data_IF_164992556090
#
_entry.id   IF_164992556090
#
_cell.length_a   1.000
_cell.length_b   1.000
_cell.length_c   1.000
_cell.angle_alpha   90.00
_cell.angle_beta   90.00
_cell.angle_gamma   90.00
#
_symmetry.space_group_name_H-M   'P 1'
#
loop_
_entity.id
_entity.type
_entity.pdbx_description
1 polymer ?
#
# COMPACT_ATOMS: atom_id res chain seq x y z
N UNK A 1 6.10 14.91 11.95
CA UNK A 1 4.52 14.15 11.90
C UNK A 1 4.86 12.74 11.00
N UNK A 2 4.66 11.62 11.60
CA UNK A 2 5.09 10.29 11.28
C UNK A 2 3.84 10.03 10.22
N UNK A 3 3.87 10.46 8.51
CA UNK A 3 2.83 10.10 7.77
C UNK A 3 3.60 8.83 6.55
N UNK A 4 2.98 8.27 6.86
CA UNK A 4 3.50 6.51 5.40
C UNK A 4 3.17 7.07 4.46
N UNK A 5 1.88 7.85 4.23
CA UNK A 5 1.19 7.31 2.87
C UNK A 5 2.21 7.53 2.17
N UNK A 6 3.06 8.63 1.74
CA UNK A 6 3.45 9.05 0.54
C UNK A 6 4.76 8.05 0.45
N UNK A 7 5.28 7.75 1.56
CA UNK A 7 6.58 6.21 1.48
C UNK A 7 6.04 5.07 0.85
N UNK A 8 4.84 4.58 1.75
CA UNK A 8 4.29 3.36 0.85
C UNK A 8 3.71 3.43 -1.07
N UNK A 9 3.19 4.46 -0.95
CA UNK A 9 2.84 4.90 -2.34
C UNK A 9 3.96 4.93 -3.13
N UNK A 10 4.97 5.22 -3.20
CA UNK A 10 6.31 5.21 -3.52
C UNK A 10 7.30 3.51 -4.27
N UNK A 11 6.93 2.91 -2.77
CA UNK A 11 7.64 1.62 -2.51
C UNK A 11 6.40 1.11 -3.57
N UNK A 12 5.34 1.01 -3.38
CA UNK A 12 4.56 0.46 -4.38
C UNK A 12 4.58 0.94 -5.75
N UNK A 13 4.74 1.60 -6.17
CA UNK A 13 5.32 2.15 -7.58
C UNK A 13 6.14 1.31 -8.24
N UNK A 14 7.12 1.64 -7.25
CA UNK A 14 8.43 1.34 -7.64
C UNK A 14 8.31 -0.28 -8.02
N UNK A 15 8.08 -0.86 -7.14
CA UNK A 15 7.48 -2.17 -7.17
C UNK A 15 6.68 -2.97 -8.38
N UNK A 16 5.86 -1.72 -9.53
CA UNK A 16 5.09 -2.19 -9.85
C UNK A 16 3.61 -2.40 -9.98
N UNK A 17 3.58 -2.18 -8.50
CA UNK A 17 1.70 -1.98 -7.95
C UNK A 17 1.44 -0.17 -8.58
N UNK A 18 -0.05 -1.22 -8.84
CA UNK A 18 -0.92 -0.26 -9.91
C UNK A 18 -2.30 0.10 -8.90
N UNK A 19 -2.20 1.52 -8.73
CA UNK A 19 -3.81 2.00 -8.84
C UNK A 19 -5.13 1.40 -9.30
N UNK A 20 -6.19 0.63 -8.81
CA UNK A 20 -7.05 0.11 -9.74
C UNK A 20 -8.05 1.19 -9.49
N UNK A 21 -8.93 1.29 -8.23
CA UNK A 21 -9.89 2.16 -8.21
C UNK A 21 -9.59 2.66 -6.98
N UNK A 22 -11.20 3.28 -6.44
CA UNK A 22 -11.41 3.89 -5.50
C UNK A 22 -12.14 2.80 -4.59
N UNK A 23 -11.75 2.41 -3.26
CA UNK A 23 -12.73 1.51 -2.66
C UNK A 23 -13.69 2.17 -1.76
N UNK A 24 -13.93 1.45 -0.91
CA UNK A 24 -15.15 1.95 -0.14
C UNK A 24 -14.53 3.00 1.24
N UNK A 25 -14.94 3.85 1.86
CA UNK A 25 -14.43 4.58 2.31
C UNK A 25 -12.99 5.55 2.47
N UNK A 26 -12.32 5.63 2.95
CA UNK A 26 -10.70 6.21 3.02
C UNK A 26 -9.84 5.26 1.96
N UNK A 27 -10.09 4.32 1.56
CA UNK A 27 -9.48 3.49 0.87
C UNK A 27 -9.42 2.89 -0.51
N UNK A 28 -7.95 2.87 -1.29
CA UNK A 28 -7.85 2.66 -2.25
C UNK A 28 -7.32 1.33 -2.79
N UNK A 29 -8.01 0.89 -3.86
CA UNK A 29 -7.28 -0.65 -4.15
C UNK A 29 -6.15 -0.55 -5.08
N UNK A 30 -5.64 -1.31 -4.72
CA UNK A 30 -3.86 -1.39 -5.70
C UNK A 30 -3.89 -2.99 -6.04
N UNK A 31 -3.23 -3.06 -6.63
CA UNK A 31 -2.97 -4.42 -7.68
C UNK A 31 -1.08 -4.57 -7.37
N UNK A 32 -1.14 -5.33 -6.70
CA UNK A 32 0.47 -6.44 -6.89
C UNK A 32 0.74 -7.32 -8.25
N UNK A 33 1.92 -6.82 -8.84
CA UNK A 33 2.48 -7.76 -9.74
C UNK A 33 2.85 -9.07 -9.31
N UNK A 34 3.32 -8.99 -7.90
CA UNK A 34 4.18 -9.91 -7.09
C UNK A 34 3.26 -11.21 -6.60
N UNK A 35 2.31 -10.84 -6.01
CA UNK A 35 1.21 -11.67 -5.30
C UNK A 35 0.42 -11.52 -6.45
N UNK A 36 -0.28 -10.80 -7.72
CA UNK A 36 -1.26 -11.46 -8.30
C UNK A 36 -2.43 -10.66 -7.82
N UNK A 37 -2.58 -10.30 -6.81
CA UNK A 37 -3.38 -9.90 -6.00
C UNK A 37 -3.94 -8.44 -5.45
N UNK A 38 -5.28 -8.16 -5.47
CA UNK A 38 -5.24 -6.49 -5.36
C UNK A 38 -5.41 -6.62 -3.53
N UNK A 39 -5.28 -5.43 -3.30
CA UNK A 39 -5.67 -5.14 -1.90
C UNK A 39 -6.02 -3.46 -1.55
N UNK A 40 -6.22 -3.53 -0.46
CA UNK A 40 -7.00 -2.05 0.22
C UNK A 40 -5.45 -1.67 0.45
N UNK A 41 -5.63 -0.05 0.69
CA UNK A 41 -4.56 0.68 0.70
C UNK A 41 -5.37 2.25 1.25
N UNK A 42 -4.74 2.53 2.42
CA UNK A 42 -5.42 3.36 3.29
C UNK A 42 -5.02 4.95 2.87
N UNK A 43 -6.14 6.41 2.43
CA UNK A 43 -5.79 7.27 2.12
C UNK A 43 -4.48 7.47 3.03
N UNK A 44 -5.29 7.25 4.56
CA UNK A 44 -3.89 8.17 5.65
C UNK A 44 -3.40 6.93 6.48
N UNK A 45 -2.11 7.16 6.21
CA UNK A 45 -1.33 6.01 7.02
C UNK A 45 -0.46 6.52 8.22
N UNK A 46 -0.96 6.53 9.11
CA UNK A 46 -0.10 6.89 10.71
C UNK A 46 0.50 6.04 11.25
N UNK A 47 0.33 4.73 10.96
CA UNK A 47 0.67 3.38 11.97
C UNK A 47 1.78 2.83 10.98
N UNK A 48 2.89 2.47 11.61
CA UNK A 48 4.03 1.58 11.29
C UNK A 48 3.42 0.35 10.93
N UNK A 49 2.35 0.08 11.53
CA UNK A 49 2.34 -1.28 11.59
C UNK A 49 1.09 -1.39 10.72
N UNK A 50 0.19 -0.04 10.04
CA UNK A 50 -0.55 -0.47 8.85
C UNK A 50 0.10 -0.42 7.37
N UNK A 51 1.37 0.53 7.35
CA UNK A 51 2.53 0.55 6.64
C UNK A 51 3.19 -1.09 6.31
N UNK A 52 3.49 -1.66 7.47
CA UNK A 52 3.81 -2.53 7.50
C UNK A 52 3.36 -4.05 6.70
N UNK A 53 1.97 -3.85 7.30
CA UNK A 53 0.71 -4.55 7.04
C UNK A 53 0.47 -4.35 4.87
N UNK A 54 0.30 -3.34 4.65
CA UNK A 54 0.15 -3.01 3.52
C UNK A 54 1.53 -3.97 2.28
N UNK A 55 2.71 -3.75 2.93
CA UNK A 55 4.04 -3.75 2.17
C UNK A 55 3.59 -5.45 2.25
N UNK A 56 3.16 -6.33 3.30
CA UNK A 56 3.05 -7.92 3.87
C UNK A 56 2.26 -8.56 2.48
N UNK A 57 0.93 -6.80 2.42
CA UNK A 57 0.05 -7.90 1.33
C UNK A 57 0.43 -7.54 -0.08
N UNK A 58 1.18 -6.43 0.17
CA UNK A 58 1.76 -6.53 -1.12
C UNK A 58 2.89 -7.68 -2.06
N UNK A 59 3.13 -8.19 -0.62
CA UNK A 59 4.23 -9.37 -1.16
C UNK A 59 5.60 -8.75 -1.24
N UNK A 60 6.03 -7.00 -1.07
CA UNK A 60 7.05 -6.44 -0.86
C UNK A 60 8.01 -6.54 0.46
N UNK A 61 8.87 -7.06 0.10
CA UNK A 61 9.91 -7.40 1.27
C UNK A 61 10.47 -6.21 1.53
N UNK A 62 9.76 -5.22 2.27
CA UNK A 62 10.21 -3.81 2.85
C UNK A 62 9.61 -3.53 4.33
N UNK A 63 10.22 -3.14 5.40
CA UNK A 63 9.74 -2.67 6.99
C UNK A 63 10.13 -1.64 7.09
N UNK A 64 9.23 -1.27 7.76
CA UNK A 64 9.42 0.36 8.39
C UNK A 64 9.43 0.34 9.11
#
# INVERSE_FOLDING_TARGET
MAEYEKAVREILGRNGCIFVRRGKGDHDIWHSPITGRSFPVDSKIKSRHVANAIMRQSGIDHKF
#
